data_IF_876694847641
#
_entry.id   IF_876694847641
#
_cell.length_a   1.000
_cell.length_b   1.000
_cell.length_c   1.000
_cell.angle_alpha   90.00
_cell.angle_beta   90.00
_cell.angle_gamma   90.00
#
_symmetry.space_group_name_H-M   'P 1'
#
loop_
_entity.id
_entity.type
_entity.pdbx_description
1 polymer ?
#
# COMPACT_ATOMS: atom_id res chain seq x y z
N UNK A 1 1.64 7.12 -5.90
CA UNK A 1 0.56 6.64 -5.16
C UNK A 1 0.25 5.01 -5.64
N UNK A 2 -0.24 4.36 -4.64
CA UNK A 2 -1.28 2.92 -4.88
C UNK A 2 -2.32 3.11 -5.34
N UNK A 3 -2.48 2.59 -6.39
CA UNK A 3 -4.22 3.10 -7.11
C UNK A 3 -4.77 1.20 -7.49
N UNK A 4 -6.06 1.05 -6.83
CA UNK A 4 -6.33 -0.42 -7.28
C UNK A 4 -6.79 -0.59 -8.65
N UNK A 5 -5.85 -1.41 -9.29
CA UNK A 5 -5.81 -2.06 -10.39
C UNK A 5 -7.20 -3.19 -10.84
N UNK A 6 -7.17 -4.19 -10.10
CA UNK A 6 -8.05 -5.29 -10.26
C UNK A 6 -8.38 -5.96 -8.61
N UNK A 7 -9.55 -6.35 -9.01
CA UNK A 7 -9.75 -7.31 -7.27
C UNK A 7 -9.91 -8.54 -7.80
N UNK A 8 -9.76 -9.67 -7.65
CA UNK A 8 -9.40 -10.79 -7.41
C UNK A 8 -10.98 -11.36 -7.23
N UNK A 9 -11.58 -11.11 -6.57
CA UNK A 9 -13.33 -11.48 -5.78
C UNK A 9 -13.92 -10.16 -5.78
N UNK A 10 -15.31 -10.64 -6.21
CA UNK A 10 -16.59 -9.66 -5.91
C UNK A 10 -17.13 -8.81 -4.88
N UNK A 11 -16.36 -9.44 -3.51
CA UNK A 11 -16.55 -8.87 -2.02
C UNK A 11 -15.40 -7.85 -2.27
N UNK A 12 -15.69 -6.61 -2.22
CA UNK A 12 -15.09 -5.24 -2.14
C UNK A 12 -14.69 -5.19 -0.80
N UNK A 13 -13.70 -5.11 -0.44
CA UNK A 13 -13.40 -4.11 1.21
C UNK A 13 -14.28 -2.87 1.20
N UNK A 14 -14.71 -2.33 1.99
CA UNK A 14 -15.18 -0.96 2.48
C UNK A 14 -14.69 0.29 2.51
N UNK A 15 -15.14 1.15 2.33
CA UNK A 15 -14.46 2.68 2.97
C UNK A 15 -15.01 2.69 4.07
N UNK A 16 -13.68 2.60 5.37
CA UNK A 16 -13.51 3.11 6.30
C UNK A 16 -13.53 4.21 6.64
N UNK A 17 -13.87 5.38 7.61
CA UNK A 17 -13.25 6.55 7.86
C UNK A 17 -12.52 6.42 9.39
N UNK A 18 -11.06 6.24 9.61
CA UNK A 18 -10.58 5.96 10.73
C UNK A 18 -9.75 7.64 11.19
N UNK A 19 -9.56 7.59 12.10
CA UNK A 19 -8.63 9.29 12.52
C UNK A 19 -7.52 8.68 12.33
N UNK A 20 -6.50 9.91 12.34
CA UNK A 20 -5.22 9.95 11.53
C UNK A 20 -4.43 11.36 11.91
N UNK A 21 -2.53 11.09 11.76
CA UNK A 21 -2.40 12.35 11.68
C UNK A 21 -2.37 13.28 10.44
N UNK A 22 -1.98 14.74 10.86
CA UNK A 22 -2.10 15.42 9.67
C UNK A 22 -1.31 15.11 8.43
N UNK A 23 -1.76 15.19 7.38
CA UNK A 23 -0.23 15.24 6.07
C UNK A 23 -0.23 13.78 5.35
N UNK A 24 -1.47 12.56 5.55
CA UNK A 24 -1.24 11.32 4.92
C UNK A 24 -1.85 11.74 3.40
N UNK A 25 -1.28 11.04 2.65
CA UNK A 25 -1.43 11.69 0.94
C UNK A 25 -2.45 10.68 0.36
N UNK A 26 -2.94 11.06 -0.47
CA UNK A 26 -3.92 10.04 -1.38
C UNK A 26 -3.34 9.12 -1.47
N UNK A 27 -3.71 7.95 -1.45
CA UNK A 27 -2.88 6.64 -2.32
C UNK A 27 -1.80 6.26 -1.58
N UNK A 28 -1.26 6.91 -0.17
CA UNK A 28 -0.17 6.25 0.85
C UNK A 28 -0.63 5.11 1.88
N UNK A 29 0.26 4.05 1.26
CA UNK A 29 -0.12 3.25 2.73
C UNK A 29 0.21 3.81 4.03
N UNK A 30 -0.75 2.96 4.89
CA UNK A 30 -0.98 3.57 6.45
C UNK A 30 -0.84 2.38 7.08
N UNK A 31 -0.78 2.65 8.22
CA UNK A 31 -0.28 1.28 9.56
C UNK A 31 -1.29 1.71 10.70
N UNK A 32 -2.04 1.38 11.74
CA UNK A 32 -2.70 1.67 12.91
C UNK A 32 -1.22 2.10 14.07
N UNK A 33 -1.03 3.00 14.11
CA UNK A 33 -0.07 3.72 15.38
C UNK A 33 -1.33 3.86 17.27
N UNK A 34 -1.11 3.29 18.17
CA UNK A 34 -2.30 3.95 18.83
C UNK A 34 -3.42 4.33 18.51
N UNK A 35 -4.23 3.52 17.76
CA UNK A 35 -5.39 3.91 17.46
C UNK A 35 -5.75 5.13 16.32
N UNK A 36 -4.64 5.01 15.75
CA UNK A 36 -4.96 6.41 14.80
C UNK A 36 -3.91 5.98 13.85
N UNK A 37 -4.10 6.62 12.46
CA UNK A 37 -3.78 6.29 11.13
C UNK A 37 -2.03 6.96 11.12
N UNK A 38 -1.70 6.38 10.91
CA UNK A 38 0.40 7.02 10.47
C UNK A 38 0.88 6.42 9.61
N UNK A 39 1.52 7.21 8.25
CA UNK A 39 1.99 6.83 7.03
C UNK A 39 3.14 5.54 7.70
N UNK A 40 3.32 4.88 6.90
CA UNK A 40 3.68 3.88 7.13
C UNK A 40 5.27 3.92 6.50
N UNK A 41 6.82 3.50 7.27
CA UNK A 41 7.94 3.41 7.09
C UNK A 41 7.79 2.07 5.86
N UNK A 42 9.95 1.95 5.67
CA UNK A 42 9.79 1.26 4.33
C UNK A 42 9.57 -0.46 4.93
N UNK A 43 9.76 -0.91 5.74
CA UNK A 43 9.54 -2.16 6.19
C UNK A 43 8.38 -2.41 6.80
N UNK A 44 7.01 -1.71 6.92
CA UNK A 44 6.41 -1.58 7.68
C UNK A 44 5.45 -2.66 7.07
N UNK A 45 4.16 -2.64 8.00
CA UNK A 45 3.19 -4.14 7.19
C UNK A 45 1.96 -2.92 7.23
N UNK A 46 1.89 -2.28 5.91
CA UNK A 46 0.66 -1.73 5.80
C UNK A 46 -0.54 -2.21 6.17
N UNK A 47 -1.62 -1.52 6.79
CA UNK A 47 -2.94 -2.20 6.93
C UNK A 47 -4.09 -1.44 6.05
N UNK A 48 -3.81 0.02 5.53
CA UNK A 48 -4.72 0.75 4.92
C UNK A 48 -3.63 1.18 3.79
N UNK A 49 -4.82 1.76 2.87
CA UNK A 49 -4.37 2.76 1.53
C UNK A 49 -5.71 3.74 1.65
N UNK A 50 -4.48 4.80 1.74
CA UNK A 50 -5.59 6.44 1.95
C UNK A 50 -6.16 6.75 0.49
N UNK A 51 -7.75 6.94 1.07
CA UNK A 51 -8.28 7.08 -0.48
C UNK A 51 -8.94 8.78 -0.61
N UNK A 52 -8.54 9.59 0.07
CA UNK A 52 -8.83 10.76 -0.01
C UNK A 52 -8.32 12.38 1.17
N UNK A 53 -8.59 12.94 1.15
CA UNK A 53 -8.29 13.93 2.28
C UNK A 53 -8.92 14.14 3.69
N UNK A 54 -7.66 14.40 4.82
CA UNK A 54 -8.33 14.70 6.18
C UNK A 54 -9.89 14.86 6.01
N UNK A 55 -10.67 14.18 6.70
CA UNK A 55 -12.41 15.18 6.73
C UNK A 55 -12.16 16.09 8.05
N UNK A 56 -13.37 17.24 8.37
CA UNK A 56 -13.33 17.77 9.27
C UNK A 56 -13.69 17.48 10.77
N UNK A 57 -14.33 15.95 10.57
CA UNK A 57 -14.16 15.20 12.04
C UNK A 57 -12.19 14.70 12.42
N UNK A 58 -11.37 14.58 11.73
CA UNK A 58 -10.48 14.33 12.10
C UNK A 58 -9.88 13.24 10.99
N UNK A 59 -11.14 12.36 10.41
CA UNK A 59 -10.67 11.13 9.87
C UNK A 59 -10.46 10.95 8.02
N UNK A 60 -9.81 10.11 8.27
CA UNK A 60 -9.46 9.62 6.51
C UNK A 60 -10.37 8.83 5.89
N UNK A 61 -10.64 8.79 4.64
CA UNK A 61 -11.39 7.66 4.09
C UNK A 61 -10.46 7.01 3.97
N UNK A 62 -10.57 5.12 3.89
CA UNK A 62 -9.46 4.64 3.87
C UNK A 62 -10.14 3.35 3.44
N UNK A 63 -9.38 2.42 2.32
CA UNK A 63 -9.75 0.93 2.79
C UNK A 63 -8.75 0.08 3.28
N UNK A 64 -8.78 -1.41 3.29
CA UNK A 64 -8.01 -1.78 4.12
C UNK A 64 -7.63 -2.57 2.80
N UNK A 65 -6.34 -2.91 3.23
CA UNK A 65 -5.52 -4.03 2.43
C UNK A 65 -5.80 -5.20 2.23
N UNK A 66 -6.12 -6.02 1.33
CA UNK A 66 -6.55 -7.37 1.14
C UNK A 66 -5.60 -7.84 0.48
N UNK A 67 -5.10 -9.33 0.10
CA UNK A 67 -4.35 -10.16 -0.57
C UNK A 67 -5.11 -9.85 -2.42
N UNK A 68 -6.47 -9.86 -2.06
CA UNK A 68 -7.36 -10.06 -3.21
C UNK A 68 -7.06 -8.78 -4.11
N UNK A 69 -6.37 -7.72 -3.46
CA UNK A 69 -6.69 -6.26 -3.51
C UNK A 69 -5.20 -6.02 -4.66
N UNK A 70 -5.33 -5.97 -5.77
CA UNK A 70 -4.44 -6.04 -6.84
C UNK A 70 -4.26 -4.53 -6.91
N UNK A 71 -2.71 -3.67 -6.38
CA UNK A 71 -2.45 -2.52 -6.75
C UNK A 71 -1.77 -2.43 -7.56
N UNK A 72 -1.73 -1.01 -8.56
CA UNK A 72 -0.65 -0.69 -9.31
C UNK A 72 -0.10 0.97 -8.75
N UNK A 73 1.33 0.87 -8.72
CA UNK A 73 2.42 2.07 -8.05
C UNK A 73 3.37 2.00 -8.75
N UNK A 74 4.12 2.95 -8.42
CA UNK A 74 5.53 3.40 -9.11
C UNK A 74 6.77 2.42 -8.37
N UNK A 75 7.95 2.24 -9.05
CA UNK A 75 8.63 2.15 -8.46
C UNK A 75 9.67 3.16 -8.47
N UNK A 76 10.97 3.42 -7.54
CA UNK A 76 11.70 4.20 -7.26
C UNK A 76 12.93 3.96 -7.81
N UNK A 77 13.30 2.46 -7.69
CA UNK A 77 14.37 1.66 -8.43
C UNK A 77 13.80 0.64 -9.69
N UNK A 78 14.76 0.27 -10.34
CA UNK A 78 14.51 -0.88 -11.01
C UNK A 78 13.74 -2.32 -10.19
N UNK A 79 12.79 -2.56 -10.77
CA UNK A 79 11.90 -3.88 -10.25
C UNK A 79 12.34 -4.96 -11.32
N UNK A 80 13.45 -5.78 -11.03
CA UNK A 80 13.21 -6.44 -12.48
C UNK A 80 12.59 -7.76 -12.01
N UNK A 81 12.40 -8.86 -13.48
CA UNK A 81 11.74 -9.63 -13.46
C UNK A 81 11.69 -11.04 -12.10
N UNK A 82 13.49 -10.84 -11.45
CA UNK A 82 13.43 -11.88 -10.20
C UNK A 82 12.95 -11.44 -9.00
N UNK A 83 12.45 -10.54 -8.95
CA UNK A 83 11.49 -9.58 -7.69
C UNK A 83 9.83 -9.76 -7.84
N UNK A 84 9.30 -10.72 -9.06
CA UNK A 84 8.07 -11.39 -9.31
C UNK A 84 8.25 -12.53 -7.81
N UNK A 85 7.24 -12.31 -6.93
CA UNK A 85 6.51 -12.94 -6.47
C UNK A 85 7.34 -12.88 -4.92
N UNK A 86 8.34 -11.49 -4.76
CA UNK A 86 9.01 -11.26 -3.35
C UNK A 86 8.41 -10.24 -2.80
N UNK A 87 8.45 -10.34 -1.80
CA UNK A 87 7.73 -8.56 -0.86
C UNK A 87 9.45 -7.85 -1.25
N UNK A 88 8.88 -6.73 -1.10
CA UNK A 88 9.48 -5.28 -1.68
C UNK A 88 9.61 -4.12 -0.60
N UNK A 89 9.92 -3.46 -0.17
CA UNK A 89 9.62 -2.12 1.00
C UNK A 89 9.15 -0.81 -0.01
N UNK A 90 8.55 0.12 0.75
CA UNK A 90 7.45 0.71 0.54
C UNK A 90 9.12 1.71 0.32
N UNK A 91 8.38 3.47 -0.50
CA UNK A 91 9.20 3.93 -0.66
C UNK A 91 9.08 5.09 0.54
N UNK A 92 10.10 6.31 0.45
CA UNK A 92 10.14 7.28 1.47
C UNK A 92 8.84 7.99 1.97
N UNK A 93 8.02 8.05 0.93
CA UNK A 93 6.64 8.82 0.92
C UNK A 93 5.52 7.51 0.99
N UNK A 94 5.57 6.38 0.85
CA UNK A 94 4.82 5.23 1.65
C UNK A 94 3.65 5.40 0.34
N UNK A 95 4.10 6.21 -0.62
CA UNK A 95 3.02 5.74 -1.82
C UNK A 95 3.47 5.11 -3.41
N UNK A 96 4.61 4.51 -2.78
CA UNK A 96 5.18 3.34 -4.44
C UNK A 96 6.04 2.49 -3.43
N UNK A 97 7.45 1.84 -4.39
CA UNK A 97 8.11 1.02 -3.59
C UNK A 97 9.43 1.01 -3.94
N UNK A 98 10.30 -0.02 -3.64
CA UNK A 98 11.73 0.47 -3.93
C UNK A 98 11.90 -1.07 -4.05
N UNK A 99 13.53 -1.46 -4.60
CA UNK A 99 14.11 -2.89 -4.51
C UNK A 99 14.66 -3.79 -4.10
N UNK A 100 14.43 -2.61 -2.49
CA UNK A 100 14.83 -3.37 -1.45
C UNK A 100 13.80 -4.50 -0.75
N UNK A 101 14.34 -5.51 -0.30
CA UNK A 101 13.38 -6.42 -0.03
C UNK A 101 13.02 -6.48 1.63
N UNK A 102 12.23 -7.20 2.27
CA UNK A 102 11.75 -7.10 3.50
C UNK A 102 10.44 -6.09 4.14
N UNK A 103 9.77 -5.84 3.02
CA UNK A 103 8.59 -5.13 3.32
C UNK A 103 7.06 -5.85 2.73
N UNK A 104 6.53 -4.88 2.92
CA UNK A 104 5.08 -5.66 2.96
C UNK A 104 3.83 -5.73 1.10
N UNK A 105 4.95 -5.33 0.29
CA UNK A 105 4.42 -5.50 -1.04
C UNK A 105 5.08 -6.29 -1.40
N UNK A 106 4.33 -7.41 -2.28
CA UNK A 106 4.16 -8.50 -2.85
C UNK A 106 4.23 -7.87 -4.31
N UNK A 107 5.34 -8.19 -5.38
CA UNK A 107 5.45 -8.06 -6.77
C UNK A 107 5.23 -8.87 -7.63
N UNK A 108 4.15 -8.74 -8.33
CA UNK A 108 3.15 -9.70 -9.38
C UNK A 108 3.23 -9.37 -10.78
N UNK A 109 3.65 -8.27 -10.93
CA UNK A 109 3.94 -7.56 -12.57
C UNK A 109 5.06 -6.48 -12.45
N UNK A 110 5.82 -5.98 -13.55
CA UNK A 110 6.93 -5.62 -13.26
C UNK A 110 6.88 -4.57 -14.66
N UNK A 111 7.19 -3.42 -15.25
CA UNK A 111 7.85 -2.95 -16.47
C UNK A 111 8.80 -3.13 -16.75
N UNK A 112 10.07 -3.36 -15.68
CA UNK A 112 11.65 -3.69 -15.71
C UNK A 112 11.94 -1.94 -15.92
N UNK A 113 11.13 -1.13 -15.86
CA UNK A 113 12.03 0.21 -16.01
C UNK A 113 12.93 0.66 -15.29
N UNK A 114 14.12 0.97 -15.62
CA UNK A 114 15.51 1.22 -15.06
C UNK A 114 14.79 2.49 -13.08
N UNK A 115 13.86 3.25 -13.78
CA UNK A 115 13.25 3.76 -12.48
C UNK A 115 11.71 4.81 -13.16
N UNK A 116 10.78 4.78 -12.19
CA UNK A 116 9.48 5.42 -11.93
C UNK A 116 8.89 4.62 -13.21
N UNK A 117 9.30 3.28 -12.75
CA UNK A 117 8.30 2.07 -13.37
C UNK A 117 7.25 1.76 -12.87
N UNK A 118 6.06 0.69 -13.64
CA UNK A 118 4.64 0.51 -13.00
C UNK A 118 5.12 -0.56 -12.31
N UNK A 119 4.46 -0.91 -11.45
CA UNK A 119 4.74 -2.42 -10.54
C UNK A 119 3.07 -2.56 -10.40
N UNK A 120 3.05 -3.66 -10.06
CA UNK A 120 2.20 -4.29 -9.25
C UNK A 120 2.00 -5.46 -8.31
N UNK A 121 1.37 -4.98 -7.78
CA UNK A 121 1.21 -6.61 -6.22
C UNK A 121 0.03 -5.71 -5.56
N UNK A 122 0.52 -6.78 -4.39
CA UNK A 122 -0.78 -6.71 -3.27
C UNK A 122 0.14 -6.85 -1.78
N UNK A 123 -0.52 -6.27 -0.91
CA UNK A 123 0.30 -5.84 0.35
C UNK A 123 -0.14 -7.40 1.16
N UNK A 124 0.67 -7.85 1.71
CA UNK A 124 0.72 -9.39 2.44
C UNK A 124 -0.65 -8.48 4.22
N UNK A 125 -1.61 -9.28 4.20
CA UNK A 125 -2.30 -9.46 4.93
C UNK A 125 -1.65 -9.08 6.46
N UNK A 126 -2.23 -8.22 7.23
CA UNK A 126 -1.47 -8.24 8.53
C UNK A 126 -1.84 -9.21 9.52
N UNK A 127 -1.00 -9.65 10.16
CA UNK A 127 -1.23 -10.84 11.05
C UNK A 127 -2.32 -10.72 11.67
N UNK A 128 -3.33 -11.38 12.06
CA UNK A 128 -4.79 -11.18 12.57
C UNK A 128 -5.81 -10.56 12.02
N UNK A 129 -5.84 -10.49 10.70
CA UNK A 129 -7.22 -9.95 10.03
C UNK A 129 -7.90 -11.20 9.53
N UNK A 130 -8.40 -12.30 9.89
CA UNK A 130 -8.35 -13.72 10.31
C UNK A 130 -9.57 -13.64 11.48
N UNK A 131 -10.53 -12.63 11.43
CA UNK A 131 -11.87 -12.71 12.58
C UNK A 131 -13.29 -13.15 12.05
#
# INVERSE_FOLDING_TARGET
MFSVYKRAIGDVEPFEFLPGAEGLALGSAAKLASGQLAKCDAADTAEYIVQGPKREDGCYPVIRVLPATIFETRAEAQIDAAKVGTDVQLNTTADGVTATGGGSFVVTETDEAASGGIVRGYFRAAAGAGG
#
